data_IF_425916746669
#
_entry.id   IF_425916746669
#
_cell.length_a   1.000
_cell.length_b   1.000
_cell.length_c   1.000
_cell.angle_alpha   90.00
_cell.angle_beta   90.00
_cell.angle_gamma   90.00
#
_symmetry.space_group_name_H-M   'P 1'
#
loop_
_entity.id
_entity.type
_entity.pdbx_description
1 polymer ?
#
# COMPACT_ATOMS: atom_id res chain seq x y z
N UNK A 1 42.99 14.83 -37.97
CA UNK A 1 42.76 14.66 -36.69
C UNK A 1 43.15 14.30 -35.60
N UNK A 2 43.83 13.38 -35.68
CA UNK A 2 44.28 12.51 -34.71
C UNK A 2 45.69 13.43 -33.53
N UNK A 3 46.40 14.60 -34.72
CA UNK A 3 47.47 14.96 -33.80
C UNK A 3 46.91 16.04 -32.67
N UNK A 4 45.92 16.31 -33.18
CA UNK A 4 45.42 17.72 -32.09
C UNK A 4 44.82 16.83 -30.46
N UNK A 5 44.45 15.41 -30.75
CA UNK A 5 44.10 15.25 -29.50
C UNK A 5 45.36 14.78 -28.85
N UNK A 6 46.29 13.89 -29.52
CA UNK A 6 47.36 13.93 -28.93
C UNK A 6 48.23 15.14 -28.43
N UNK A 7 48.26 16.23 -29.01
CA UNK A 7 48.99 17.28 -28.62
C UNK A 7 48.12 18.00 -27.21
N UNK A 8 47.08 17.60 -27.02
CA UNK A 8 46.08 17.90 -26.01
C UNK A 8 46.17 17.33 -24.59
N UNK A 9 46.30 15.74 -25.15
CA UNK A 9 46.59 14.90 -24.15
C UNK A 9 48.26 15.29 -24.00
N UNK A 10 49.12 15.04 -24.37
CA UNK A 10 50.59 15.58 -23.92
C UNK A 10 50.53 16.40 -23.44
N UNK A 11 50.01 17.61 -23.78
CA UNK A 11 50.10 19.25 -22.82
C UNK A 11 49.46 18.66 -21.58
N UNK A 12 48.56 17.72 -21.61
CA UNK A 12 47.41 17.32 -19.88
C UNK A 12 48.62 16.58 -19.40
N UNK A 13 48.74 15.56 -19.83
CA UNK A 13 50.41 15.10 -18.99
C UNK A 13 51.43 15.51 -18.49
N UNK A 14 52.02 16.61 -19.12
CA UNK A 14 53.15 17.29 -19.11
C UNK A 14 52.99 18.02 -17.79
N UNK A 15 51.89 18.91 -17.94
CA UNK A 15 51.42 19.37 -16.51
C UNK A 15 51.00 19.00 -15.31
N UNK A 16 50.09 18.16 -15.41
CA UNK A 16 49.46 17.01 -14.57
C UNK A 16 50.38 15.54 -14.30
N UNK A 17 51.03 15.51 -13.10
CA UNK A 17 51.19 14.23 -12.76
C UNK A 17 50.34 12.88 -12.81
N UNK A 18 50.72 12.60 -13.62
CA UNK A 18 49.73 11.54 -14.37
C UNK A 18 50.06 10.26 -12.92
N UNK A 19 50.64 10.29 -11.93
CA UNK A 19 50.38 9.14 -10.74
C UNK A 19 49.54 9.98 -9.82
N UNK A 20 49.65 11.65 -9.65
CA UNK A 20 48.27 12.27 -8.67
C UNK A 20 47.24 11.89 -9.38
N UNK A 21 46.90 11.71 -10.39
CA UNK A 21 45.76 11.32 -11.89
C UNK A 21 44.90 10.00 -10.88
N UNK A 22 45.93 9.01 -10.75
CA UNK A 22 45.90 7.62 -10.15
C UNK A 22 45.42 7.72 -8.99
N UNK A 23 44.95 8.61 -8.32
CA UNK A 23 45.01 8.61 -6.91
C UNK A 23 43.52 9.44 -6.57
N UNK A 24 43.32 9.90 -7.69
CA UNK A 24 41.40 10.55 -8.29
C UNK A 24 40.54 9.68 -7.60
N UNK A 25 40.32 8.27 -8.36
CA UNK A 25 39.70 7.08 -8.37
C UNK A 25 40.17 6.81 -6.76
N UNK A 26 40.83 6.55 -6.35
CA UNK A 26 41.04 6.10 -4.84
C UNK A 26 40.39 6.82 -4.10
N UNK A 27 40.70 8.24 -3.45
CA UNK A 27 39.88 9.24 -3.04
C UNK A 27 38.39 9.09 -2.72
N UNK A 28 38.11 9.26 -4.21
CA UNK A 28 36.58 9.49 -4.66
C UNK A 28 36.30 8.31 -3.85
N UNK A 29 36.60 6.97 -3.86
CA UNK A 29 36.32 5.27 -3.48
C UNK A 29 36.13 5.35 -2.42
N UNK A 30 37.25 5.90 -1.32
CA UNK A 30 37.25 6.10 0.15
C UNK A 30 36.61 7.29 0.88
N UNK A 31 35.92 8.33 -0.08
CA UNK A 31 35.15 9.25 0.27
C UNK A 31 33.71 8.56 0.03
N UNK A 32 33.27 7.79 -0.95
CA UNK A 32 32.05 7.45 -0.88
C UNK A 32 32.00 5.72 0.08
N UNK A 33 33.23 5.04 0.62
CA UNK A 33 32.65 4.22 1.68
C UNK A 33 32.71 5.16 3.04
N UNK A 34 33.77 6.54 3.33
CA UNK A 34 33.40 6.92 4.44
C UNK A 34 31.76 7.55 4.53
N UNK A 35 31.03 7.87 3.41
CA UNK A 35 30.05 8.10 3.51
C UNK A 35 28.61 7.40 3.88
N UNK A 36 29.06 6.10 3.08
CA UNK A 36 28.34 4.99 3.10
C UNK A 36 28.68 4.54 5.16
N UNK A 37 29.35 4.15 5.70
CA UNK A 37 29.72 4.39 6.67
C UNK A 37 29.34 5.30 8.24
N UNK A 38 29.30 6.47 7.78
CA UNK A 38 28.57 7.65 8.49
C UNK A 38 26.78 7.66 8.34
N UNK A 39 26.22 7.66 7.38
CA UNK A 39 25.09 7.78 6.93
C UNK A 39 24.66 6.39 7.07
N UNK A 40 25.05 5.20 6.70
CA UNK A 40 24.07 3.97 6.13
C UNK A 40 23.99 3.98 5.21
N UNK A 41 23.23 2.89 4.00
CA UNK A 41 22.73 2.53 2.95
C UNK A 41 21.61 2.99 3.32
N UNK A 42 20.93 3.55 2.65
CA UNK A 42 19.65 4.15 2.32
C UNK A 42 18.56 2.63 2.38
N UNK A 43 18.44 1.61 2.99
CA UNK A 43 17.74 0.25 2.29
C UNK A 43 16.43 0.88 2.02
N UNK A 44 15.70 0.01 1.35
CA UNK A 44 13.83 -0.08 1.52
C UNK A 44 13.25 -1.05 2.31
N UNK A 45 11.96 -0.94 2.42
CA UNK A 45 11.08 -1.93 3.07
C UNK A 45 11.62 -3.38 2.73
N UNK A 46 11.95 -3.80 1.13
CA UNK A 46 12.38 -5.23 1.34
C UNK A 46 12.98 -5.53 1.92
N UNK A 47 14.55 -4.56 2.67
CA UNK A 47 15.60 -5.25 3.12
C UNK A 47 15.58 -5.21 4.32
N UNK A 48 14.47 -3.86 5.16
CA UNK A 48 14.61 -3.52 6.61
C UNK A 48 13.21 -4.48 7.09
N UNK A 49 12.33 -4.76 6.35
CA UNK A 49 11.48 -4.79 6.65
C UNK A 49 10.39 -3.40 7.27
N UNK A 50 8.95 -3.61 7.81
CA UNK A 50 8.40 -2.58 7.85
C UNK A 50 6.55 -2.83 7.59
N UNK A 51 6.26 -1.74 7.50
CA UNK A 51 4.83 -2.07 7.17
C UNK A 51 4.61 -0.91 5.56
N UNK A 52 3.45 -1.30 4.52
CA UNK A 52 3.14 -1.33 3.63
C UNK A 52 1.53 -1.22 3.78
N UNK A 53 0.62 -0.13 3.74
CA UNK A 53 -0.57 0.07 3.76
C UNK A 53 -0.62 0.60 2.48
N UNK A 54 -1.92 0.33 2.03
CA UNK A 54 -2.51 1.06 0.85
C UNK A 54 -3.92 1.00 0.64
N UNK A 55 -4.52 2.35 0.48
CA UNK A 55 -6.09 2.66 0.57
C UNK A 55 -6.34 3.30 -0.90
N UNK A 56 -7.74 2.44 -1.15
CA UNK A 56 -8.48 3.02 -2.17
C UNK A 56 -9.25 4.24 -1.75
N UNK A 57 -9.38 5.13 -2.86
CA UNK A 57 -10.03 6.24 -2.43
C UNK A 57 -11.00 6.43 -3.83
N UNK A 58 -12.07 6.49 -3.34
CA UNK A 58 -12.79 7.09 -4.52
C UNK A 58 -13.16 8.43 -5.13
N UNK A 59 -12.45 9.35 -4.39
CA UNK A 59 -12.19 10.66 -4.45
C UNK A 59 -11.00 10.79 -4.78
N UNK A 60 -9.82 11.81 -5.56
CA UNK A 60 -8.62 12.22 -5.14
C UNK A 60 -8.69 13.23 -3.53
N UNK A 61 -7.82 12.98 -2.41
CA UNK A 61 -7.77 13.59 -1.64
C UNK A 61 -7.05 15.28 -1.83
N UNK A 62 -7.69 16.05 -1.21
CA UNK A 62 -7.21 17.01 -1.15
C UNK A 62 -5.85 17.80 -0.65
N UNK A 63 -5.28 18.99 -1.00
CA UNK A 63 -3.58 18.78 -0.20
C UNK A 63 -4.00 19.04 1.40
N UNK A 64 -5.01 19.37 2.41
CA UNK A 64 -4.90 19.62 3.50
C UNK A 64 -5.56 18.43 3.92
N UNK A 65 -5.86 17.59 3.70
CA UNK A 65 -6.31 16.23 4.50
C UNK A 65 -5.22 15.72 4.42
N UNK A 66 -3.78 15.31 3.35
CA UNK A 66 -2.60 14.33 3.08
C UNK A 66 -2.07 15.47 4.14
N UNK A 67 -1.96 16.42 4.28
CA UNK A 67 -1.08 17.11 5.38
C UNK A 67 -1.28 17.07 6.58
N UNK A 68 -2.62 17.07 7.18
CA UNK A 68 -3.27 16.50 8.01
C UNK A 68 -2.75 15.30 8.50
N UNK A 69 -2.61 14.24 7.89
CA UNK A 69 -2.72 12.79 7.92
C UNK A 69 -1.57 12.61 8.01
N UNK A 70 -0.61 13.32 7.36
CA UNK A 70 0.99 13.70 7.18
C UNK A 70 1.41 13.83 8.54
N UNK A 71 1.04 14.93 9.31
CA UNK A 71 0.91 15.49 10.77
C UNK A 71 0.63 14.57 11.16
N UNK A 72 -0.53 13.60 11.65
CA UNK A 72 -0.53 12.84 12.54
C UNK A 72 0.28 11.60 13.12
N UNK A 73 0.52 11.08 11.71
CA UNK A 73 1.47 9.79 11.18
C UNK A 73 2.68 10.01 11.73
N UNK A 74 3.38 11.56 11.33
CA UNK A 74 4.37 11.90 11.64
C UNK A 74 4.63 11.75 13.48
N UNK A 75 3.75 12.04 14.10
CA UNK A 75 3.90 12.20 15.71
C UNK A 75 3.61 10.81 16.77
N UNK A 76 3.57 9.80 15.32
CA UNK A 76 3.61 8.78 15.92
C UNK A 76 5.25 7.85 16.04
N UNK A 77 6.17 8.82 15.03
CA UNK A 77 7.44 8.63 15.46
C UNK A 77 7.63 7.45 14.38
N UNK A 78 7.30 7.27 13.40
CA UNK A 78 7.38 6.38 12.30
C UNK A 78 8.46 6.95 11.17
N UNK A 79 9.25 5.00 11.27
CA UNK A 79 11.03 5.41 10.60
C UNK A 79 10.62 5.51 9.14
N UNK A 80 11.38 6.05 8.31
CA UNK A 80 11.41 6.45 7.36
C UNK A 80 10.14 6.18 6.92
N UNK A 81 9.14 6.55 7.17
CA UNK A 81 7.60 7.54 6.47
C UNK A 81 7.68 7.89 5.37
N UNK A 82 7.10 6.99 4.38
CA UNK A 82 6.88 8.06 3.33
C UNK A 82 5.16 7.45 2.65
N UNK A 83 4.58 8.41 2.16
CA UNK A 83 3.11 9.26 2.21
C UNK A 83 3.13 9.42 0.29
N UNK A 84 2.72 8.19 -0.77
CA UNK A 84 2.63 9.05 -1.98
C UNK A 84 0.62 8.27 -2.22
N UNK A 85 0.28 9.47 -3.20
CA UNK A 85 -0.88 9.60 -4.29
C UNK A 85 0.15 9.22 -5.64
N UNK A 86 -0.72 8.00 -5.98
CA UNK A 86 -0.86 7.64 -6.75
C UNK A 86 -2.29 6.94 -7.88
N UNK A 87 -2.49 6.82 -8.89
CA UNK A 87 -3.62 5.80 -9.64
C UNK A 87 -3.15 4.64 -10.06
N UNK A 88 -4.18 3.45 -9.73
CA UNK A 88 -3.89 2.15 -10.02
C UNK A 88 -4.26 1.95 -11.53
N UNK A 89 -3.01 1.33 -12.44
CA UNK A 89 -3.20 1.16 -13.95
C UNK A 89 -4.19 0.53 -14.37
N UNK A 90 -4.92 -0.61 -13.51
CA UNK A 90 -5.55 -1.57 -13.95
C UNK A 90 -6.83 -0.65 -13.78
N UNK A 91 -7.24 -0.59 -13.04
CA UNK A 91 -8.59 -0.20 -11.95
C UNK A 91 -8.97 1.37 -12.53
N UNK A 92 -7.82 2.26 -12.47
CA UNK A 92 -7.88 4.07 -12.46
C UNK A 92 -8.19 4.47 -11.43
N UNK A 93 -8.44 3.79 -10.37
CA UNK A 93 -8.74 3.98 -8.93
C UNK A 93 -7.49 4.73 -8.18
N UNK A 94 -8.00 5.74 -7.87
CA UNK A 94 -6.89 6.92 -6.51
C UNK A 94 -6.63 5.68 -5.42
N UNK A 95 -5.18 5.66 -5.39
CA UNK A 95 -4.86 4.67 -4.46
C UNK A 95 -3.81 5.73 -3.43
N UNK A 96 -3.87 6.05 -2.38
CA UNK A 96 -2.72 6.11 -0.99
C UNK A 96 -1.95 5.31 -0.88
N UNK A 97 -0.29 5.37 -0.75
CA UNK A 97 0.39 4.14 -0.26
C UNK A 97 1.06 4.80 0.97
N UNK A 98 1.08 4.16 2.17
CA UNK A 98 2.10 4.68 3.12
C UNK A 98 3.09 3.18 3.02
N UNK A 99 4.27 3.95 3.22
CA UNK A 99 5.43 3.02 3.35
C UNK A 99 6.24 3.58 4.72
N UNK A 100 6.99 2.41 6.17
CA UNK A 100 7.13 2.81 7.17
C UNK A 100 8.05 1.63 7.37
N UNK A 101 9.43 1.51 7.56
CA UNK A 101 10.26 0.47 8.29
C UNK A 101 9.43 -0.18 9.81
N UNK A 102 8.91 1.20 10.23
CA UNK A 102 8.39 0.36 11.19
C UNK A 102 7.23 -0.46 11.28
N UNK A 103 7.05 -1.89 12.24
CA UNK A 103 6.14 -2.71 11.90
C UNK A 103 4.83 -1.97 13.25
N UNK A 104 4.00 -1.54 12.29
CA UNK A 104 2.24 -0.80 12.89
C UNK A 104 1.55 -2.30 13.39
N UNK A 105 0.82 -1.87 14.53
CA UNK A 105 -0.28 -2.39 14.61
C UNK A 105 -1.35 -1.74 13.80
N UNK A 106 -2.64 -2.90 13.53
CA UNK A 106 -3.49 -1.68 12.65
C UNK A 106 -4.24 -1.19 13.53
N UNK A 107 -4.44 -1.63 14.78
CA UNK A 107 -5.57 -1.34 15.89
C UNK A 107 -5.05 0.57 16.36
N UNK A 108 -3.47 0.70 15.89
CA UNK A 108 -3.26 1.94 16.34
C UNK A 108 -3.24 3.16 15.08
N UNK A 109 -3.29 2.41 13.79
CA UNK A 109 -3.08 3.57 12.72
C UNK A 109 -4.58 3.43 12.17
N UNK A 110 -5.19 2.43 12.32
CA UNK A 110 -6.81 2.35 11.36
C UNK A 110 -7.65 3.72 11.68
N UNK A 111 -7.68 4.39 13.10
CA UNK A 111 -8.49 5.82 13.61
C UNK A 111 -8.26 7.02 13.12
N UNK A 112 -6.67 6.71 12.78
CA UNK A 112 -6.34 8.13 12.36
C UNK A 112 -5.98 7.81 10.82
N UNK A 113 -6.33 6.94 10.25
CA UNK A 113 -6.51 7.08 8.75
C UNK A 113 -8.36 7.18 8.60
N UNK A 114 -8.99 6.51 9.74
CA UNK A 114 -10.08 7.21 9.30
C UNK A 114 -10.56 8.45 9.68
N UNK A 115 -10.04 8.84 10.38
CA UNK A 115 -10.31 10.65 10.39
C UNK A 115 -10.06 10.96 9.51
N UNK A 116 -9.28 11.51 8.35
CA UNK A 116 -8.64 11.51 7.72
C UNK A 116 -9.53 11.43 6.03
N UNK A 117 -9.96 10.09 6.28
CA UNK A 117 -10.05 9.15 4.95
C UNK A 117 -11.55 8.68 4.35
N UNK A 118 -12.15 8.60 5.61
CA UNK A 118 -13.56 7.58 5.98
C UNK A 118 -13.70 6.23 6.18
N UNK A 119 -14.45 5.96 6.15
CA UNK A 119 -14.50 4.29 6.28
C UNK A 119 -13.61 3.98 5.85
N UNK A 120 -13.03 2.65 6.19
CA UNK A 120 -11.60 1.85 5.71
C UNK A 120 -12.57 0.52 6.38
N UNK A 121 -12.37 -0.37 5.01
CA UNK A 121 -12.93 -1.35 5.41
C UNK A 121 -11.84 -2.13 4.58
N UNK A 122 -11.31 -4.11 4.87
CA UNK A 122 -10.55 -5.25 4.18
C UNK A 122 -11.83 -5.98 3.73
N UNK A 123 -12.96 -6.13 3.40
CA UNK A 123 -13.49 -6.55 3.09
C UNK A 123 -14.85 -6.21 1.84
N UNK A 124 -15.09 -6.10 0.92
CA UNK A 124 -16.78 -6.28 0.66
C UNK A 124 -17.48 -6.36 1.42
N UNK A 125 -18.46 -5.13 1.32
CA UNK A 125 -19.79 -5.39 2.44
C UNK A 125 -20.75 -5.11 1.19
N UNK A 126 -22.33 -5.33 1.34
CA UNK A 126 -23.19 -4.88 0.84
C UNK A 126 -24.43 -4.97 1.93
N UNK A 127 -24.78 -3.79 1.89
CA UNK A 127 -26.08 -3.68 2.83
C UNK A 127 -27.31 -3.42 2.33
N UNK A 128 -28.58 -3.74 2.01
CA UNK A 128 -30.12 -3.56 1.71
C UNK A 128 -31.03 -3.83 2.98
N UNK A 129 -32.30 -3.21 2.82
CA UNK A 129 -32.93 -2.66 3.55
C UNK A 129 -33.79 -3.43 3.56
N UNK A 130 -34.72 -4.46 3.85
CA UNK A 130 -35.45 -5.77 3.42
C UNK A 130 -37.03 -5.88 4.44
N UNK A 131 -37.94 -4.94 3.38
CA UNK A 131 -38.90 -4.76 4.29
C UNK A 131 -40.20 -5.51 4.13
N UNK A 132 -39.61 -6.76 3.30
CA UNK A 132 -41.03 -8.15 3.09
C UNK A 132 -40.60 -8.92 4.19
N UNK A 133 -41.64 -9.67 4.40
CA UNK A 133 -41.29 -11.08 5.45
C UNK A 133 -40.31 -12.22 4.71
N UNK A 134 -39.64 -11.91 5.21
CA UNK A 134 -38.17 -12.99 5.19
C UNK A 134 -38.66 -14.81 5.43
N UNK A 135 -38.30 -15.33 4.61
CA UNK A 135 -38.76 -17.15 4.33
C UNK A 135 -37.71 -17.77 5.83
N UNK A 136 -38.55 -18.54 6.40
CA UNK A 136 -37.47 -19.48 7.75
C UNK A 136 -36.18 -19.66 6.54
N UNK A 137 -34.97 -19.73 7.09
CA UNK A 137 -33.64 -20.52 6.48
C UNK A 137 -33.32 -19.24 5.31
N UNK A 138 -33.75 -17.82 5.52
CA UNK A 138 -33.13 -17.22 4.26
C UNK A 138 -31.82 -17.14 4.20
N UNK A 139 -31.01 -16.63 5.12
CA UNK A 139 -29.76 -16.48 5.47
C UNK A 139 -28.64 -17.68 5.13
N UNK A 140 -29.39 -18.91 6.04
CA UNK A 140 -28.73 -20.15 5.56
C UNK A 140 -28.75 -20.05 3.84
N UNK A 141 -30.01 -20.03 3.19
CA UNK A 141 -30.21 -20.25 1.52
C UNK A 141 -29.32 -19.40 0.84
N UNK A 142 -28.88 -17.98 1.22
CA UNK A 142 -28.21 -16.93 0.47
C UNK A 142 -26.76 -17.25 1.11
N UNK A 143 -26.21 -17.56 2.08
CA UNK A 143 -24.91 -18.11 2.05
C UNK A 143 -24.74 -19.37 1.19
N UNK A 144 -25.30 -20.18 0.94
CA UNK A 144 -25.60 -22.00 0.15
C UNK A 144 -25.19 -20.65 -0.99
N UNK A 145 -26.35 -20.01 -1.80
CA UNK A 145 -26.14 -19.60 -3.21
C UNK A 145 -24.56 -18.72 -3.30
N UNK A 146 -23.87 -18.07 -2.25
CA UNK A 146 -23.30 -16.66 -2.34
C UNK A 146 -21.41 -17.81 -2.05
N UNK A 147 -21.97 -18.93 -1.41
CA UNK A 147 -20.64 -19.80 -1.63
C UNK A 147 -19.94 -19.95 0.24
N UNK A 148 -19.07 -20.54 0.73
CA UNK A 148 -19.42 -20.80 2.17
C UNK A 148 -18.04 -19.58 2.90
N UNK A 149 -17.50 -18.78 2.03
CA UNK A 149 -16.82 -17.69 2.39
C UNK A 149 -17.39 -16.28 2.77
N UNK A 150 -18.92 -16.41 2.97
CA UNK A 150 -19.65 -15.22 3.23
C UNK A 150 -20.50 -14.74 4.25
N UNK A 151 -20.01 -14.11 5.15
CA UNK A 151 -20.90 -14.15 6.05
C UNK A 151 -22.63 -13.22 5.72
N UNK A 152 -23.37 -13.37 6.55
CA UNK A 152 -24.44 -12.78 6.02
C UNK A 152 -25.20 -13.13 7.77
N UNK A 153 -25.36 -11.42 7.68
CA UNK A 153 -26.24 -11.03 8.74
C UNK A 153 -27.85 -10.38 8.35
N UNK A 154 -28.75 -10.57 8.99
CA UNK A 154 -30.34 -9.70 9.56
C UNK A 154 -30.19 -9.44 10.61
N UNK A 155 -30.33 -8.03 10.67
CA UNK A 155 -31.20 -6.98 11.81
C UNK A 155 -32.37 -7.24 11.49
N UNK A 156 -33.35 -8.02 12.39
CA UNK A 156 -34.83 -7.71 12.37
C UNK A 156 -35.31 -6.22 12.90
N UNK A 157 -34.89 -5.58 13.19
CA UNK A 157 -35.38 -4.57 14.42
C UNK A 157 -34.89 -3.72 13.36
N UNK A 158 -33.88 -3.48 12.86
CA UNK A 158 -33.60 -2.22 11.70
C UNK A 158 -33.82 -2.83 10.35
N UNK A 159 -34.14 -4.15 10.08
CA UNK A 159 -34.46 -4.35 8.95
C UNK A 159 -33.57 -4.72 7.49
N UNK A 160 -32.32 -4.49 8.31
CA UNK A 160 -31.18 -4.22 7.39
C UNK A 160 -30.25 -5.82 7.44
N UNK A 161 -30.44 -5.80 5.82
CA UNK A 161 -29.45 -6.94 5.23
C UNK A 161 -27.80 -6.85 5.10
N UNK A 162 -26.80 -7.30 6.09
CA UNK A 162 -26.05 -7.08 5.41
C UNK A 162 -25.11 -8.53 5.34
N UNK A 163 -24.47 -8.12 3.98
CA UNK A 163 -23.24 -9.29 3.55
C UNK A 163 -21.98 -9.01 3.17
N UNK A 164 -21.10 -9.75 3.42
CA UNK A 164 -19.68 -9.45 3.67
C UNK A 164 -18.80 -10.71 3.42
N UNK A 165 -17.82 -10.45 2.29
CA UNK A 165 -17.03 -11.25 1.86
C UNK A 165 -15.69 -10.76 1.55
N UNK A 166 -14.23 -11.58 1.58
CA UNK A 166 -13.58 -10.86 0.59
C UNK A 166 -13.42 -10.40 -0.86
N UNK A 167 -14.24 -10.97 -1.68
CA UNK A 167 -14.69 -10.65 -2.94
C UNK A 167 -16.06 -10.65 -2.73
N UNK A 168 -16.47 -10.02 -3.86
CA UNK A 168 -18.08 -10.07 -3.97
C UNK A 168 -18.47 -9.44 -5.14
N UNK A 169 -18.92 -10.24 -6.10
CA UNK A 169 -19.48 -9.94 -7.16
C UNK A 169 -21.00 -8.88 -7.21
N UNK A 170 -20.95 -7.51 -7.43
CA UNK A 170 -22.13 -6.48 -7.17
C UNK A 170 -23.15 -7.29 -8.02
N UNK A 171 -23.02 -7.46 -9.66
CA UNK A 171 -24.20 -7.92 -10.33
C UNK A 171 -24.56 -9.38 -9.79
N UNK A 172 -23.74 -10.30 -9.39
CA UNK A 172 -23.87 -11.50 -9.21
C UNK A 172 -25.27 -11.37 -8.03
N UNK A 173 -24.51 -10.94 -6.61
CA UNK A 173 -25.72 -10.83 -5.43
C UNK A 173 -26.73 -10.01 -5.57
N UNK A 174 -26.60 -8.81 -6.37
CA UNK A 174 -28.52 -8.06 -7.23
C UNK A 174 -29.16 -8.98 -7.87
N UNK A 175 -28.34 -10.18 -8.51
CA UNK A 175 -29.52 -10.92 -9.61
C UNK A 175 -29.80 -12.25 -7.68
N UNK A 176 -29.02 -12.46 -7.26
CA UNK A 176 -29.42 -13.14 -5.94
C UNK A 176 -30.53 -12.46 -5.38
N UNK A 177 -30.79 -11.45 -4.97
CA UNK A 177 -31.13 -10.75 -3.96
C UNK A 177 -32.70 -10.41 -4.86
N UNK A 178 -32.51 -9.99 -6.09
CA UNK A 178 -33.27 -9.95 -7.06
C UNK A 178 -33.98 -10.97 -6.95
N UNK A 179 -34.05 -12.52 -7.00
CA UNK A 179 -34.43 -13.63 -7.03
C UNK A 179 -35.22 -14.03 -5.57
N UNK A 180 -35.08 -13.44 -4.84
CA UNK A 180 -35.63 -13.52 -3.04
C UNK A 180 -36.79 -12.41 -2.77
N UNK A 181 -36.20 -10.94 -3.26
CA UNK A 181 -36.74 -9.90 -2.66
C UNK A 181 -37.54 -8.86 -4.11
N UNK A 182 -38.37 -8.53 -3.83
CA UNK A 182 -39.06 -7.73 -4.96
C UNK A 182 -37.92 -6.80 -5.75
N UNK A 183 -38.76 -6.44 -6.99
CA UNK A 183 -38.06 -5.91 -7.59
C UNK A 183 -37.65 -4.40 -7.19
N UNK A 184 -37.90 -3.55 -6.46
CA UNK A 184 -37.29 -2.66 -5.81
C UNK A 184 -36.63 -2.45 -4.98
N UNK A 185 -35.27 -3.37 -4.83
CA UNK A 185 -34.38 -3.25 -4.22
C UNK A 185 -33.37 -2.44 -4.35
N UNK A 186 -32.99 -1.45 -3.02
CA UNK A 186 -31.98 -0.72 -3.05
C UNK A 186 -30.65 -1.33 -2.47
N UNK A 187 -29.29 -1.67 -3.01
CA UNK A 187 -28.33 -2.40 -2.50
C UNK A 187 -27.16 -1.66 -2.50
N UNK A 188 -26.79 -1.11 -1.28
CA UNK A 188 -25.59 -0.46 -0.92
C UNK A 188 -24.48 -1.18 -1.30
N UNK A 189 -23.55 -0.93 -1.75
CA UNK A 189 -22.46 -1.85 -2.03
C UNK A 189 -21.15 -1.19 -1.88
N UNK A 190 -20.22 -1.16 -0.75
CA UNK A 190 -19.29 -0.85 -0.19
C UNK A 190 -18.05 -2.02 -0.70
N UNK A 191 -16.99 -1.65 -1.24
CA UNK A 191 -16.11 -1.94 -1.70
C UNK A 191 -14.92 -2.05 -0.77
N UNK A 192 -14.05 -3.20 -0.48
CA UNK A 192 -12.90 -3.25 0.41
C UNK A 192 -11.82 -2.45 -0.33
N UNK A 193 -11.22 -1.17 0.32
CA UNK A 193 -10.58 -0.04 0.38
C UNK A 193 -9.34 0.15 1.32
N UNK A 194 -9.08 -0.95 2.02
CA UNK A 194 -8.10 -0.85 3.26
C UNK A 194 -7.43 -2.37 2.75
N UNK A 195 -6.17 -2.39 2.54
CA UNK A 195 -4.67 -3.44 2.52
C UNK A 195 -3.74 -3.02 3.55
N UNK A 196 -3.41 -3.52 4.56
CA UNK A 196 -2.19 -3.55 5.42
C UNK A 196 -1.50 -4.65 5.04
N UNK A 197 0.06 -4.72 5.05
CA UNK A 197 0.99 -5.77 4.80
C UNK A 197 1.96 -5.51 5.74
N UNK A 198 2.52 -6.41 6.45
CA UNK A 198 3.74 -6.16 7.29
C UNK A 198 4.59 -6.99 6.08
N UNK A 199 5.67 -6.46 5.70
CA UNK A 199 6.70 -6.87 4.77
C UNK A 199 7.90 -7.26 6.02
N UNK A 200 8.35 -8.15 5.85
CA UNK A 200 9.79 -9.05 6.08
C UNK A 200 10.89 -8.62 5.67
N UNK A 201 11.92 -8.83 6.29
CA UNK A 201 13.33 -8.20 5.37
C UNK A 201 13.93 -9.30 4.45
N UNK A 202 12.79 -10.04 3.23
CA UNK A 202 13.62 -11.01 2.55
C UNK A 202 14.42 -10.68 1.79
N UNK A 203 14.69 -9.80 0.57
CA UNK A 203 16.22 -9.34 0.47
C UNK A 203 17.34 -9.12 1.15
N UNK A 204 17.01 -8.65 2.47
CA UNK A 204 17.66 -8.03 3.20
C UNK A 204 18.57 -9.43 4.24
N UNK A 205 17.42 -10.35 4.32
CA UNK A 205 18.10 -11.88 4.45
C UNK A 205 18.81 -12.55 3.41
N UNK A 206 18.32 -12.28 2.55
CA UNK A 206 19.15 -13.36 1.08
C UNK A 206 20.30 -12.59 0.84
N UNK A 207 20.14 -10.85 0.76
CA UNK A 207 21.72 -10.61 1.28
C UNK A 207 22.95 -10.68 2.04
N UNK A 208 22.07 -11.16 3.11
CA UNK A 208 23.14 -11.32 4.48
C UNK A 208 23.93 -12.55 4.04
N UNK A 209 22.89 -13.93 4.09
CA UNK A 209 22.96 -15.31 4.06
C UNK A 209 23.52 -15.43 2.43
N UNK A 210 23.36 -14.70 1.25
CA UNK A 210 24.50 -15.10 -0.21
C UNK A 210 25.57 -14.22 -0.36
N UNK A 211 25.21 -13.09 -0.11
CA UNK A 211 26.50 -12.18 0.39
C UNK A 211 27.21 -11.60 0.75
N UNK A 212 26.96 -12.04 1.85
CA UNK A 212 28.15 -11.89 3.36
C UNK A 212 28.12 -13.30 4.12
N UNK A 213 27.38 -14.05 3.61
CA UNK A 213 27.71 -15.66 3.98
C UNK A 213 29.07 -16.00 3.58
N UNK A 214 30.18 -15.76 4.08
CA UNK A 214 31.34 -16.52 3.86
C UNK A 214 32.06 -16.40 5.55
#
# INVERSE_FOLDING_TARGET
MSKIFDDMYSKLTERVNYKLLFLVPVILAAVMIFLIILRGIPLGIDFQGGTLIKVTLDTPIDTTILNGLRTDLESMGLEDLRIYLGRERVTGENILTIKTLTFVNKTRIFPILESHLGELSEIDIVTTYIIENIPPGFEDKLKSRLGGHVDVQFDRNTSLLRISAYELDEKQIFFILQNYLSENLTVNFEKKNFNMKVVGPTLGKAFREQGMGA
#
